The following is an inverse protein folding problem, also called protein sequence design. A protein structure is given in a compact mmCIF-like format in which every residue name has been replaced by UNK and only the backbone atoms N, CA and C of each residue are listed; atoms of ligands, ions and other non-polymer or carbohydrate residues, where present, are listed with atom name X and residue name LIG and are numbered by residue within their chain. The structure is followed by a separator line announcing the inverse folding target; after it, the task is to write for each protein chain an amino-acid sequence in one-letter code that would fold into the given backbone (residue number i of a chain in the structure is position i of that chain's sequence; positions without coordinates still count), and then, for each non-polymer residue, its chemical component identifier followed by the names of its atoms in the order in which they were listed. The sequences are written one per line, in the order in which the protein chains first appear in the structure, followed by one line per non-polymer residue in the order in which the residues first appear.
data_IF_209842579303
#
_entry.id   IF_209842579303
#
_cell.length_a   1.000
_cell.length_b   1.000
_cell.length_c   1.000
_cell.angle_alpha   90.00
_cell.angle_beta   90.00
_cell.angle_gamma   90.00
#
_symmetry.space_group_name_H-M   'P 1'
#
loop_
_entity.id
_entity.type
_entity.pdbx_description
1 polymer ?
#
# COMPACT_ATOMS: atom_id res chain seq x y z
N UNK A 1 -18.46 23.75 12.06
CA UNK A 1 -17.13 23.05 11.63
C UNK A 1 -17.98 21.59 11.39
N UNK A 2 -17.63 21.03 9.88
CA UNK A 2 -17.71 19.71 9.62
C UNK A 2 -16.32 18.77 10.47
N UNK A 3 -17.42 18.43 11.28
CA UNK A 3 -16.34 17.36 12.53
C UNK A 3 -15.38 16.33 11.10
N UNK A 4 -14.28 15.86 11.53
CA UNK A 4 -13.74 14.87 10.91
C UNK A 4 -14.53 13.30 11.05
N UNK A 5 -14.90 12.64 9.97
CA UNK A 5 -15.49 11.59 10.42
C UNK A 5 -14.46 10.62 10.80
N UNK A 6 -15.43 9.60 11.75
CA UNK A 6 -14.49 8.63 13.01
C UNK A 6 -13.69 8.18 12.70
N UNK A 7 -14.19 7.15 10.87
CA UNK A 7 -12.86 6.07 11.09
C UNK A 7 -11.56 6.76 10.55
N UNK A 8 -11.64 7.70 9.48
CA UNK A 8 -10.14 8.71 9.20
C UNK A 8 -9.76 9.04 10.09
N UNK A 9 -10.56 9.75 11.47
CA UNK A 9 -9.68 10.28 12.55
C UNK A 9 -9.04 8.76 13.28
N UNK A 10 -9.68 7.98 13.47
CA UNK A 10 -8.87 6.99 14.38
C UNK A 10 -8.28 5.61 13.43
N UNK A 11 -8.12 6.25 12.74
CA UNK A 11 -6.55 5.77 11.25
C UNK A 11 -5.64 6.52 11.43
N UNK A 12 -5.58 7.76 11.48
CA UNK A 12 -4.87 9.09 11.28
C UNK A 12 -4.77 8.77 13.03
N UNK A 13 -4.95 8.74 13.81
CA UNK A 13 -4.59 8.49 15.09
C UNK A 13 -3.63 7.10 15.86
N UNK A 14 -3.89 6.08 15.09
CA UNK A 14 -3.26 5.03 15.13
C UNK A 14 -2.15 5.05 14.51
N UNK A 15 -1.96 5.15 13.25
CA UNK A 15 -0.60 5.88 12.44
C UNK A 15 0.01 6.42 12.91
N UNK A 16 -0.16 7.47 13.69
CA UNK A 16 0.03 8.61 14.14
C UNK A 16 1.48 7.62 15.83
N UNK A 17 0.44 6.92 16.56
CA UNK A 17 1.15 6.22 17.16
C UNK A 17 1.76 5.09 17.17
N UNK A 18 1.62 4.25 16.17
CA UNK A 18 2.59 3.05 15.79
C UNK A 18 3.44 3.71 14.78
N UNK A 19 3.69 4.83 14.22
CA UNK A 19 4.54 5.74 14.02
C UNK A 19 5.85 6.47 15.06
N UNK A 20 5.48 6.47 16.21
CA UNK A 20 5.93 7.11 17.61
C UNK A 20 6.59 5.80 18.19
N UNK A 21 5.99 4.67 18.09
CA UNK A 21 6.19 3.46 18.80
C UNK A 21 7.40 2.95 17.94
N UNK A 22 7.40 2.95 16.56
CA UNK A 22 8.24 2.45 15.44
C UNK A 22 9.63 3.54 15.69
N UNK A 23 9.67 4.20 16.05
CA UNK A 23 10.61 5.39 16.32
C UNK A 23 11.89 4.75 17.64
N UNK A 24 11.05 4.71 18.61
CA UNK A 24 11.50 3.99 19.82
C UNK A 24 12.04 2.68 19.94
N UNK A 25 11.51 1.96 19.16
CA UNK A 25 11.75 0.37 19.19
C UNK A 25 11.27 0.22 18.15
N UNK A 26 12.59 0.43 16.73
CA UNK A 26 12.43 0.00 15.20
C UNK A 26 12.43 -1.03 15.01
N UNK A 27 13.67 -2.49 15.84
CA UNK A 27 13.69 -3.42 15.07
C UNK A 27 12.52 -4.53 15.61
N UNK A 28 11.70 -4.29 16.90
CA UNK A 28 10.65 -4.65 17.40
C UNK A 28 9.62 -4.36 16.27
N UNK A 29 8.86 -3.04 16.10
CA UNK A 29 8.40 -2.94 15.29
C UNK A 29 8.23 -3.53 13.95
N UNK A 30 9.14 -2.96 13.36
CA UNK A 30 9.28 -3.42 12.05
C UNK A 30 9.54 -4.96 11.97
N UNK A 31 10.35 -5.60 12.55
CA UNK A 31 9.95 -7.36 12.77
C UNK A 31 8.66 -7.87 12.93
N UNK A 32 7.76 -7.10 13.68
CA UNK A 32 6.32 -7.82 13.87
C UNK A 32 5.47 -7.55 13.31
N UNK A 33 5.47 -6.23 12.90
CA UNK A 33 4.29 -5.26 11.98
C UNK A 33 4.62 -5.28 10.32
N UNK A 34 5.74 -4.72 10.50
CA UNK A 34 6.13 -4.24 8.56
C UNK A 34 5.52 -5.82 7.96
N UNK A 35 5.37 -5.79 6.80
CA UNK A 35 5.10 -6.94 5.83
C UNK A 35 6.48 -7.59 5.29
N UNK A 36 6.76 -8.32 5.68
CA UNK A 36 7.97 -9.44 4.59
C UNK A 36 7.22 -10.48 3.85
N UNK A 37 7.92 -10.86 2.80
CA UNK A 37 7.86 -11.81 2.23
C UNK A 37 7.36 -12.96 2.52
N UNK A 38 6.35 -14.63 2.32
CA UNK A 38 6.44 -15.32 2.74
C UNK A 38 7.08 -16.52 3.02
N UNK A 39 7.98 -16.49 2.56
CA UNK A 39 8.91 -17.47 2.67
C UNK A 39 10.26 -16.45 3.76
N UNK A 40 10.06 -15.58 3.66
CA UNK A 40 11.02 -15.09 5.04
C UNK A 40 10.97 -15.15 6.57
N UNK A 41 11.95 -15.60 6.62
CA UNK A 41 12.02 -15.96 8.13
C UNK A 41 11.12 -15.01 9.37
N UNK A 42 11.09 -13.54 8.61
CA UNK A 42 10.61 -12.93 9.70
C UNK A 42 9.07 -12.36 9.29
N UNK A 43 8.67 -13.18 8.03
CA UNK A 43 7.12 -13.39 7.66
C UNK A 43 6.30 -14.01 9.21
N UNK A 44 4.96 -12.84 9.56
CA UNK A 44 4.11 -13.47 9.94
C UNK A 44 2.71 -13.23 9.50
N UNK A 45 1.65 -13.95 9.62
CA UNK A 45 0.73 -14.05 9.42
C UNK A 45 -0.80 -13.22 9.15
N UNK A 46 -0.59 -12.03 10.51
CA UNK A 46 -0.90 -10.58 10.77
C UNK A 46 -0.77 -9.77 9.84
N UNK A 47 1.10 -10.16 9.36
CA UNK A 47 1.91 -8.84 8.92
C UNK A 47 1.02 -8.14 7.77
N UNK A 48 0.22 -8.68 6.76
CA UNK A 48 -0.73 -8.32 5.28
C UNK A 48 -1.56 -7.42 6.53
N UNK A 49 -1.86 -7.08 7.04
CA UNK A 49 -2.93 -6.02 7.88
C UNK A 49 -2.32 -4.80 8.80
N UNK A 50 -1.22 -5.37 9.42
CA UNK A 50 -0.48 -4.33 10.22
C UNK A 50 0.36 -3.79 9.50
N UNK A 51 0.67 -3.97 8.52
CA UNK A 51 1.63 -3.17 7.62
C UNK A 51 1.43 -1.79 7.24
N UNK A 52 0.16 -1.50 7.24
CA UNK A 52 -1.22 -0.05 6.47
C UNK A 52 -0.99 0.58 7.68
N UNK A 53 -0.21 -0.02 9.03
CA UNK A 53 0.18 0.93 10.13
C UNK A 53 1.28 1.78 10.09
N UNK A 54 2.34 0.80 9.63
CA UNK A 54 3.64 1.36 9.55
C UNK A 54 3.90 2.18 8.41
N UNK A 55 4.79 3.31 8.67
CA UNK A 55 5.21 3.60 7.69
C UNK A 55 6.90 4.15 8.12
N UNK A 56 7.87 4.18 6.76
CA UNK A 56 9.08 4.51 6.72
C UNK A 56 9.79 5.59 7.30
N UNK A 57 8.99 6.66 6.90
CA UNK A 57 9.76 8.27 7.43
C UNK A 57 8.59 9.60 7.79
N UNK A 58 8.67 10.39 7.74
CA UNK A 58 7.78 11.47 8.41
C UNK A 58 7.28 11.95 6.79
N UNK A 59 7.74 12.09 5.90
CA UNK A 59 7.10 12.69 4.46
C UNK A 59 6.13 11.31 4.18
N UNK A 60 6.56 10.31 4.59
CA UNK A 60 5.09 9.01 4.03
C UNK A 60 3.60 9.05 4.74
N UNK A 61 4.45 9.11 5.86
CA UNK A 61 3.34 8.93 6.94
C UNK A 61 2.12 10.59 6.47
N UNK A 62 3.13 12.08 6.56
CA UNK A 62 2.47 13.02 6.25
C UNK A 62 1.45 12.82 5.30
N UNK A 63 2.24 12.51 4.11
CA UNK A 63 1.35 12.41 3.01
C UNK A 63 0.09 11.52 2.41
N UNK A 64 0.42 9.92 3.27
CA UNK A 64 -1.14 8.98 3.34
C UNK A 64 -1.83 9.91 4.25
N UNK A 65 -1.54 10.51 5.64
CA UNK A 65 -2.49 10.85 6.56
C UNK A 65 -3.27 12.13 5.68
N UNK A 66 -2.63 12.72 4.66
CA UNK A 66 -3.03 14.13 4.49
C UNK A 66 -3.88 13.69 3.32
N UNK A 67 -3.45 12.78 2.28
CA UNK A 67 -4.52 12.23 1.58
C UNK A 67 -5.77 11.39 2.09
N UNK A 68 -5.42 10.85 3.10
CA UNK A 68 -6.54 10.14 4.13
C UNK A 68 -7.46 11.13 4.76
N UNK A 69 -7.53 12.14 5.03
CA UNK A 69 -8.16 12.95 6.06
C UNK A 69 -9.12 14.16 4.74
N UNK A 70 -8.09 14.42 3.20
CA UNK A 70 -9.27 14.63 2.77
C UNK A 70 -10.09 13.69 1.92
N UNK A 71 -9.56 13.22 0.84
CA UNK A 71 -10.62 12.10 0.11
C UNK A 71 -11.09 10.84 1.16
N UNK A 72 -10.31 10.63 2.23
CA UNK A 72 -11.16 9.77 2.94
C UNK A 72 -12.15 10.46 3.50
N UNK A 73 -12.26 11.30 4.34
CA UNK A 73 -13.40 12.15 4.73
C UNK A 73 -14.67 12.25 3.83
N UNK A 74 -14.62 12.47 2.47
CA UNK A 74 -15.65 12.92 1.72
C UNK A 74 -16.25 11.09 1.25
N UNK A 75 -15.15 9.94 1.31
CA UNK A 75 -15.83 8.73 1.46
C UNK A 75 -16.61 8.39 2.49
N UNK A 76 -16.32 8.40 3.81
CA UNK A 76 -16.74 8.04 4.61
C UNK A 76 -17.87 8.86 5.18
N UNK A 77 -17.90 10.00 4.54
CA UNK A 77 -19.40 10.90 4.41
C UNK A 77 -20.59 10.09 4.00
N UNK A 78 -19.77 9.82 2.44
CA UNK A 78 -20.99 9.29 1.76
C UNK A 78 -21.17 8.22 1.81
N UNK A 79 -20.33 7.14 2.37
CA UNK A 79 -20.93 5.62 2.98
C UNK A 79 -20.91 5.36 3.96
N UNK A 80 -20.83 6.20 4.77
CA UNK A 80 -20.61 5.87 5.99
C UNK A 80 -19.46 5.21 6.54
N UNK A 81 -18.96 5.10 7.86
CA UNK A 81 -18.08 4.63 8.98
C UNK A 81 -17.78 2.78 8.52
N UNK A 82 -18.80 1.72 8.70
CA UNK A 82 -18.20 0.59 8.16
C UNK A 82 -18.58 0.03 6.84
N UNK A 83 -19.07 1.29 5.93
CA UNK A 83 -18.65 0.48 4.47
C UNK A 83 -17.20 1.55 4.35
N UNK A 84 -16.59 2.75 5.04
CA UNK A 84 -15.41 3.05 4.42
C UNK A 84 -14.17 2.46 5.16
N UNK A 85 -14.31 1.46 5.92
CA UNK A 85 -13.68 0.72 6.98
C UNK A 85 -13.58 -0.26 6.15
N UNK A 86 -14.50 -1.27 5.71
CA UNK A 86 -14.85 -2.06 4.50
C UNK A 86 -13.17 -2.05 3.54
N UNK A 87 -14.01 -0.87 2.80
CA UNK A 87 -13.06 -0.17 1.64
C UNK A 87 -11.67 -0.06 1.61
N UNK A 88 -11.02 0.86 2.84
CA UNK A 88 -10.04 0.86 3.40
C UNK A 88 -9.40 -0.35 3.68
N UNK A 89 -9.86 -1.82 4.29
CA UNK A 89 -9.00 -2.71 4.98
C UNK A 89 -9.04 -3.72 3.25
N UNK A 90 -10.21 -3.71 2.37
CA UNK A 90 -10.28 -4.59 1.43
C UNK A 90 -8.83 -4.05 0.37
N UNK A 91 -8.54 -2.91 0.22
CA UNK A 91 -7.98 -1.80 -0.63
C UNK A 91 -6.32 -2.13 -0.54
N UNK A 92 -6.21 -2.08 1.54
CA UNK A 92 -4.80 -2.46 1.41
C UNK A 92 -4.99 -3.41 2.04
N UNK A 93 -5.57 -4.57 2.18
CA UNK A 93 -4.90 -5.95 2.10
C UNK A 93 -4.74 -6.71 0.51
N UNK A 94 -5.71 -6.18 -0.32
CA UNK A 94 -5.44 -6.54 -2.02
C UNK A 94 -3.64 -6.08 -2.37
N UNK A 95 -4.18 -5.11 -1.52
CA UNK A 95 -2.15 -4.08 -2.30
C UNK A 95 -1.32 -5.16 -1.60
N UNK A 96 -1.69 -5.67 -0.71
CA UNK A 96 -0.51 -6.65 -0.03
C UNK A 96 -0.19 -8.01 -0.61
N UNK A 97 -1.63 -8.68 -1.43
CA UNK A 97 -1.91 -9.68 -1.71
C UNK A 97 -1.23 -9.59 -3.59
N UNK A 98 -1.14 -8.34 -4.23
CA UNK A 98 -0.59 -8.49 -5.11
C UNK A 98 0.58 -7.89 -5.43
N UNK A 99 1.13 -7.50 -4.14
CA UNK A 99 2.47 -7.01 -4.20
C UNK A 99 3.31 -8.78 -3.99
N UNK A 100 2.86 -9.07 -2.61
CA UNK A 100 3.62 -10.43 -2.29
C UNK A 100 3.35 -11.54 -3.62
N UNK A 101 2.22 -11.48 -4.69
CA UNK A 101 2.32 -12.29 -6.06
C UNK A 101 3.38 -11.84 -6.23
N UNK A 102 3.66 -10.61 -6.91
CA UNK A 102 4.93 -9.96 -7.53
C UNK A 102 6.04 -10.86 -6.74
N UNK A 103 6.33 -10.39 -5.78
CA UNK A 103 7.74 -10.91 -4.95
C UNK A 103 7.86 -12.39 -5.18
N UNK A 104 6.19 -13.03 -5.07
CA UNK A 104 6.74 -14.58 -5.69
C UNK A 104 6.86 -14.74 -6.90
N UNK A 105 6.59 -14.36 -7.89
CA UNK A 105 7.30 -14.29 -9.08
C UNK A 105 9.00 -13.67 -9.52
N UNK A 106 9.08 -12.81 -8.83
CA UNK A 106 10.26 -12.31 -8.69
C UNK A 106 11.27 -13.17 -8.19
N UNK A 107 11.15 -13.72 -7.05
CA UNK A 107 11.61 -15.25 -6.33
C UNK A 107 11.64 -16.29 -6.94
N UNK A 108 10.28 -16.82 -7.50
CA UNK A 108 10.29 -17.91 -8.65
C UNK A 108 11.61 -17.61 -9.73
N UNK A 109 11.37 -16.52 -10.53
CA UNK A 109 12.86 -16.30 -11.31
C UNK A 109 14.18 -16.46 -10.78
N UNK A 110 14.33 -16.07 -9.53
CA UNK A 110 15.84 -16.08 -8.81
C UNK A 110 16.01 -17.80 -8.39
N UNK A 111 15.50 -18.36 -7.93
CA UNK A 111 15.32 -19.63 -7.19
C UNK A 111 15.69 -20.04 -9.28
N UNK A 112 14.89 -20.32 -10.33
CA UNK A 112 15.43 -20.59 -11.22
C UNK A 112 16.52 -20.12 -12.03
N UNK A 113 17.17 -19.23 -11.84
CA UNK A 113 18.20 -18.38 -12.28
C UNK A 113 19.15 -19.49 -11.63
N UNK A 114 18.94 -20.00 -10.36
CA UNK A 114 20.37 -19.95 -9.34
C UNK A 114 20.47 -21.60 -9.09
N UNK A 115 19.28 -22.03 -9.57
CA UNK A 115 19.08 -23.33 -8.85
C UNK A 115 19.36 -24.12 -7.55
N UNK A 116 19.16 -22.82 -6.47
CA UNK A 116 19.19 -22.79 -5.49
C UNK A 116 17.62 -23.78 -4.72
N UNK A 117 17.50 -24.33 -3.49
CA UNK A 117 16.61 -24.38 -2.78
C UNK A 117 16.10 -23.07 -2.36
N UNK A 118 14.80 -23.69 -1.83
CA UNK A 118 14.19 -22.50 -0.66
C UNK A 118 15.00 -22.05 0.62
N UNK A 119 15.46 -23.48 1.22
CA UNK A 119 16.40 -23.41 2.73
C UNK A 119 17.50 -22.82 2.07
N UNK A 120 18.55 -23.41 1.11
CA UNK A 120 19.91 -22.80 0.23
C UNK A 120 19.99 -21.17 -0.08
N UNK A 121 18.60 -20.79 -0.15
CA UNK A 121 18.87 -19.13 -0.62
C UNK A 121 18.88 -18.42 0.73
N UNK A 122 18.20 -18.79 1.83
CA UNK A 122 18.65 -17.85 3.07
C UNK A 122 19.98 -17.89 3.01
N UNK A 123 21.02 -19.58 3.44
CA UNK A 123 22.22 -19.50 3.43
C UNK A 123 23.34 -18.92 2.79
N UNK A 124 22.62 -18.76 1.49
CA UNK A 124 23.20 -18.12 0.33
C UNK A 124 23.53 -17.00 0.50
N UNK A 125 22.18 -15.91 0.84
CA UNK A 125 21.62 -14.45 0.74
C UNK A 125 22.84 -14.19 2.35
N UNK A 126 22.33 -14.73 3.27
CA UNK A 126 23.52 -14.11 4.56
C UNK A 126 24.58 -14.32 4.79
N UNK A 127 25.12 -15.37 3.68
CA UNK A 127 26.74 -15.33 3.19
C UNK A 127 27.51 -14.80 2.37
N UNK A 128 26.77 -14.14 1.74
CA UNK A 128 27.01 -13.41 0.04
C UNK A 128 27.41 -11.84 0.77
N UNK A 129 28.74 -11.55 -0.09
CA UNK A 129 29.07 -10.12 -0.33
C UNK A 129 28.11 -9.28 -0.59
N UNK A 130 27.95 -8.19 -0.49
CA UNK A 130 26.70 -7.40 -0.81
C UNK A 130 26.90 -6.43 -2.03
N UNK A 131 28.09 -7.13 -2.92
CA UNK A 131 28.39 -6.77 -4.18
C UNK A 131 27.84 -7.86 -5.64
N UNK A 132 26.57 -8.89 -5.07
CA UNK A 132 26.40 -9.50 -5.84
C UNK A 132 24.89 -9.12 -6.64
N UNK A 133 24.43 -8.89 -7.78
CA UNK A 133 23.62 -8.70 -8.19
C UNK A 133 21.96 -9.32 -8.29
N UNK A 134 22.69 -10.71 -7.97
CA UNK A 134 21.78 -11.85 -7.71
C UNK A 134 21.42 -12.18 -6.02
N UNK A 135 21.91 -12.05 -5.18
CA UNK A 135 21.97 -11.78 -3.96
C UNK A 135 21.39 -10.70 -3.53
N UNK A 136 21.83 -9.38 -3.49
CA UNK A 136 21.12 -8.47 -3.82
C UNK A 136 19.90 -8.35 -3.64
N UNK A 137 19.40 -9.06 -5.10
CA UNK A 137 17.58 -8.87 -5.85
C UNK A 137 16.96 -9.99 -4.45
N UNK A 138 17.56 -11.40 -4.44
CA UNK A 138 17.23 -12.08 -3.11
C UNK A 138 16.88 -11.29 -1.98
N UNK A 139 17.99 -10.82 -1.56
CA UNK A 139 18.03 -9.80 -0.15
C UNK A 139 16.50 -8.85 0.13
N UNK A 140 16.92 -8.21 -1.24
CA UNK A 140 15.49 -7.13 -1.11
C UNK A 140 14.12 -7.78 -1.21
N UNK A 141 14.33 -9.38 -1.84
CA UNK A 141 12.89 -9.61 -1.76
C UNK A 141 12.39 -10.37 -0.26
N UNK A 142 13.30 -10.82 0.34
CA UNK A 142 13.15 -11.66 1.25
C UNK A 142 13.35 -10.95 3.06
N UNK A 143 13.97 -9.58 2.59
CA UNK A 143 14.26 -8.89 4.12
C UNK A 143 14.16 -7.51 4.07
N UNK A 144 13.52 -7.09 2.93
CA UNK A 144 13.48 -5.42 3.22
C UNK A 144 11.71 -5.31 3.38
N UNK A 145 11.16 -5.04 4.04
CA UNK A 145 10.22 -4.90 4.16
C UNK A 145 8.96 -4.12 3.55
N UNK A 146 8.06 -4.25 3.53
CA UNK A 146 6.94 -3.47 2.77
C UNK A 146 5.93 -2.53 4.15
N UNK A 147 5.76 -1.68 4.38
CA UNK A 147 5.02 -0.98 5.05
C UNK A 147 4.45 0.29 4.39
N UNK A 148 3.24 0.80 4.92
CA UNK A 148 2.65 2.18 4.60
C UNK A 148 1.19 1.87 4.20
N UNK A 149 0.02 2.90 4.15
CA UNK A 149 -1.15 2.94 4.51
C UNK A 149 -1.51 3.22 2.87
N UNK A 150 -0.31 3.30 2.08
CA UNK A 150 -0.40 3.88 0.61
C UNK A 150 -1.06 3.12 -0.06
N UNK A 151 -1.48 2.13 -0.08
CA UNK A 151 -1.88 0.65 -1.05
C UNK A 151 -3.29 0.87 -0.45
N UNK A 152 -3.87 1.02 0.53
CA UNK A 152 -5.18 1.59 1.01
C UNK A 152 -5.68 2.76 0.46
N UNK A 153 -4.98 4.20 0.23
CA UNK A 153 -4.89 5.64 0.03
C UNK A 153 -4.67 5.47 -1.77
N UNK A 154 -4.14 4.73 -2.17
CA UNK A 154 -4.76 4.42 -3.76
C UNK A 154 -5.91 3.95 -3.97
N UNK A 155 -6.38 3.05 -3.37
CA UNK A 155 -8.13 2.40 -3.18
C UNK A 155 -8.77 3.94 -3.00
N UNK A 156 -8.35 4.76 -2.00
CA UNK A 156 -9.31 5.53 -2.08
C UNK A 156 -9.37 6.58 -2.97
N UNK A 157 -8.22 7.21 -3.23
CA UNK A 157 -8.27 7.84 -4.54
C UNK A 157 -8.58 6.81 -5.82
N UNK A 158 -9.00 5.49 -6.37
CA UNK A 158 -9.43 5.69 -7.11
C UNK A 158 -10.95 5.47 -6.60
N UNK A 159 -11.29 5.35 -5.36
CA UNK A 159 -12.98 5.23 -4.99
C UNK A 159 -13.65 6.72 -5.21
N UNK A 160 -12.58 7.50 -4.68
CA UNK A 160 -13.16 9.08 -5.12
C UNK A 160 -12.94 9.88 -6.46
N UNK A 161 -12.17 9.08 -7.56
CA UNK A 161 -11.85 9.39 -8.98
C UNK A 161 -12.87 9.16 -9.57
N UNK A 162 -13.83 7.89 -9.02
CA UNK A 162 -14.64 6.90 -9.54
C UNK A 162 -16.23 7.33 -9.26
N UNK A 163 -16.49 8.42 -7.85
CA UNK A 163 -17.50 8.92 -7.79
C UNK A 163 -17.59 10.16 -8.04
N UNK A 164 -16.49 10.65 -8.22
CA UNK A 164 -16.31 12.49 -8.97
C UNK A 164 -15.25 12.90 -9.67
N UNK A 165 -15.55 12.04 -11.01
CA UNK A 165 -14.28 11.78 -12.02
C UNK A 165 -14.11 13.21 -12.32
N UNK A 166 -15.00 14.29 -12.49
CA UNK A 166 -14.30 15.62 -13.36
C UNK A 166 -14.10 16.47 -12.27
N UNK A 167 -14.24 16.51 -10.85
CA UNK A 167 -13.61 17.53 -9.40
C UNK A 167 -12.20 17.55 -9.95
N UNK A 168 -11.89 19.07 -9.74
CA UNK A 168 -10.40 18.95 -9.84
C UNK A 168 -9.47 18.59 -8.34
N UNK A 169 -8.59 18.14 -8.84
CA UNK A 169 -7.66 17.69 -8.01
C UNK A 169 -6.25 18.60 -8.13
N UNK A 170 -5.66 19.37 -7.32
CA UNK A 170 -4.38 19.62 -7.14
C UNK A 170 -3.39 19.22 -6.32
N UNK A 171 -2.32 18.95 -7.43
CA UNK A 171 -0.85 18.63 -6.96
C UNK A 171 -0.34 19.79 -5.86
N UNK A 172 0.38 18.90 -4.63
CA UNK A 172 0.89 20.51 -3.92
C UNK A 172 2.47 21.07 -4.11
N UNK A 173 2.75 20.05 -4.87
CA UNK A 173 3.68 20.09 -6.10
C UNK A 173 4.42 18.94 -6.89
N UNK A 174 4.55 19.82 -8.17
CA UNK A 174 4.33 21.00 -8.36
C UNK A 174 2.50 21.62 -8.32
N UNK A 175 2.26 22.91 -8.77
CA UNK A 175 0.73 23.31 -8.03
C UNK A 175 0.07 22.98 -9.70
N UNK A 176 0.06 21.48 -10.01
CA UNK A 176 -0.67 20.76 -11.21
C UNK A 176 -1.93 20.71 -11.30
N UNK A 177 -3.49 21.35 -11.66
CA UNK A 177 -4.61 21.04 -11.48
C UNK A 177 -4.87 20.33 -12.92
N UNK A 178 -5.88 18.75 -12.23
CA UNK A 178 -6.31 17.98 -13.35
C UNK A 178 -7.11 17.41 -12.90
N UNK A 179 -8.55 16.83 -13.44
CA UNK A 179 -9.39 16.16 -13.34
C UNK A 179 -8.95 14.87 -12.27
N UNK A 180 -9.99 14.20 -11.19
CA UNK A 180 -9.45 13.27 -10.37
C UNK A 180 -9.45 12.10 -11.29
N UNK A 181 -10.22 11.75 -12.84
CA UNK A 181 -9.76 10.53 -13.44
C UNK A 181 -8.61 10.66 -14.24
N UNK A 182 -8.07 11.48 -14.73
CA UNK A 182 -6.64 11.81 -15.09
C UNK A 182 -5.87 11.71 -14.02
N UNK A 183 -5.72 12.49 -12.97
CA UNK A 183 -4.99 12.30 -12.08
C UNK A 183 -4.74 10.61 -11.33
N UNK A 184 -5.64 9.53 -10.85
CA UNK A 184 -6.02 8.58 -10.65
C UNK A 184 -5.06 7.57 -12.15
N UNK A 185 -5.13 8.09 -13.27
CA UNK A 185 -4.98 7.07 -14.34
C UNK A 185 -3.48 7.61 -14.64
N UNK A 186 -2.92 8.49 -14.56
CA UNK A 186 -1.65 9.31 -14.80
C UNK A 186 -0.82 8.59 -13.64
N UNK A 187 -0.92 8.48 -12.29
CA UNK A 187 -0.67 8.03 -10.95
C UNK A 187 -0.14 6.73 -11.46
N UNK A 188 -1.72 5.55 -11.77
CA UNK A 188 -1.37 4.32 -12.53
C UNK A 188 -0.04 4.21 -13.38
N UNK A 189 -0.28 5.00 -14.43
CA UNK A 189 0.57 4.76 -15.58
C UNK A 189 2.11 4.82 -14.85
N UNK A 190 2.37 6.16 -13.94
CA UNK A 190 3.80 6.16 -13.41
C UNK A 190 4.22 4.90 -12.35
N UNK A 191 3.25 4.30 -11.66
CA UNK A 191 3.52 3.29 -10.79
C UNK A 191 3.24 1.93 -11.77
N UNK A 192 2.98 1.96 -12.66
CA UNK A 192 3.14 0.81 -13.50
C UNK A 192 4.63 0.95 -14.25
N UNK A 193 4.76 1.88 -14.73
CA UNK A 193 6.01 2.24 -15.63
C UNK A 193 7.91 2.10 -14.73
N UNK A 194 7.27 2.73 -13.38
CA UNK A 194 8.58 1.99 -12.72
C UNK A 194 8.61 1.05 -11.66
N UNK A 195 7.75 0.48 -11.43
CA UNK A 195 7.50 -0.87 -11.14
C UNK A 195 7.95 -1.97 -11.90
N UNK A 196 7.97 -1.80 -13.20
CA UNK A 196 8.43 -3.09 -14.21
C UNK A 196 9.80 -2.28 -14.35
N UNK A 197 10.07 -1.23 -14.99
CA UNK A 197 11.48 -0.73 -15.02
C UNK A 197 12.42 -0.71 -13.58
N UNK A 198 12.24 -0.99 -12.62
CA UNK A 198 12.70 -1.18 -10.90
C UNK A 198 13.36 -0.09 -11.00
N UNK A 199 12.70 1.53 -11.54
CA UNK A 199 12.76 2.75 -11.51
C UNK A 199 12.44 2.96 -9.66
N UNK A 200 13.06 3.89 -8.84
CA UNK A 200 12.81 4.42 -7.98
C UNK A 200 12.46 3.77 -6.92
N UNK A 201 13.53 2.44 -6.64
CA UNK A 201 13.54 1.57 -6.01
C UNK A 201 13.48 2.08 -4.16
N UNK A 202 12.76 1.05 -3.46
CA UNK A 202 12.38 1.12 -2.28
C UNK A 202 11.24 1.92 -2.05
N UNK A 203 10.35 1.93 -3.22
CA UNK A 203 9.01 2.08 -3.56
C UNK A 203 7.84 0.52 -3.76
N UNK A 204 7.12 0.23 -2.82
CA UNK A 204 6.31 -0.67 -3.15
C UNK A 204 5.17 -0.22 -4.47
N UNK A 205 5.83 0.05 -5.69
CA UNK A 205 4.77 0.17 -6.76
C UNK A 205 3.32 -0.91 -7.31
N UNK A 206 3.86 -2.24 -7.00
CA UNK A 206 2.97 -2.91 -7.25
C UNK A 206 1.58 -3.11 -5.98
N UNK A 207 1.75 -2.77 -4.49
CA UNK A 207 0.99 -2.49 -3.68
C UNK A 207 0.13 -1.39 -3.76
N UNK A 208 1.04 -0.33 -4.50
CA UNK A 208 0.01 1.17 -5.23
C UNK A 208 -0.84 0.51 -6.39
N UNK A 209 -0.62 -0.46 -7.50
CA UNK A 209 -1.31 -0.75 -8.53
C UNK A 209 -2.53 -1.70 -7.52
N UNK A 210 -2.11 -2.79 -6.64
CA UNK A 210 -3.20 -3.46 -6.20
C UNK A 210 -3.92 -3.02 -5.55
N UNK A 211 -4.07 -1.73 -4.43
CA UNK A 211 -4.51 -0.79 -3.78
C UNK A 211 -5.67 -0.09 -5.40
N UNK A 212 -5.20 0.34 -6.01
CA UNK A 212 -6.42 0.58 -7.58
C UNK A 212 -7.02 0.07 -7.87
N UNK A 213 -6.98 -1.21 -8.34
CA UNK A 213 -6.96 -2.26 -8.63
C UNK A 213 -8.18 -2.71 -7.59
N UNK A 214 -8.28 -3.31 -6.71
CA UNK A 214 -8.99 -3.85 -5.61
C UNK A 214 -9.94 -2.48 -5.39
N UNK A 215 -10.16 -1.35 -5.47
CA UNK A 215 -10.69 -0.31 -5.52
C UNK A 215 -11.38 0.28 -6.29
N UNK A 216 -10.99 -0.22 -7.75
CA UNK A 216 -11.82 -0.34 -9.02
C UNK A 216 -12.63 -1.30 -9.01
N UNK A 217 -12.20 -2.60 -8.54
CA UNK A 217 -13.39 -3.83 -8.74
C UNK A 217 -14.68 -3.70 -7.70
N UNK A 218 -13.96 -3.34 -6.44
CA UNK A 218 -15.37 -3.20 -5.37
C UNK A 218 -16.44 -2.14 -5.65
N UNK A 219 -15.76 -0.93 -6.23
CA UNK A 219 -16.50 -0.01 -6.67
C UNK A 219 -17.56 -0.46 -8.28
N UNK A 220 -16.98 -1.33 -8.54
CA UNK A 220 -17.61 -1.54 -10.00
C UNK A 220 -18.54 -2.78 -9.49
N UNK A 221 -18.36 -3.83 -7.99
CA UNK A 221 -18.97 -4.26 -7.57
C UNK A 221 -20.43 -4.04 -6.81
N UNK A 222 -19.94 -2.84 -6.35
CA UNK A 222 -21.54 -1.60 -5.62
C UNK A 222 -21.96 -0.72 -6.74
N UNK A 223 -21.47 -0.67 -7.48
CA UNK A 223 -22.59 -0.29 -8.84
C UNK A 223 -23.27 -1.00 -9.39
N UNK A 224 -22.73 -1.76 -9.67
CA UNK A 224 -23.64 -3.01 -10.28
C UNK A 224 -24.46 -3.47 -9.93
N UNK A 225 -25.01 -3.81 -8.13
CA UNK A 225 -25.66 -4.19 -6.89
C UNK A 225 -26.38 -2.71 -6.33
N UNK A 226 -26.55 -1.56 -7.11
CA UNK A 226 -26.96 -0.26 -7.00
C UNK A 226 -26.61 -0.03 -5.17
N UNK A 227 -25.68 -0.17 -4.62
CA UNK A 227 -24.94 0.04 -3.34
C UNK A 227 -23.85 0.97 -3.40
N UNK A 228 -23.75 1.79 -4.52
CA UNK A 228 -22.69 2.74 -4.60
C UNK A 228 -22.78 3.99 -3.17
N UNK A 229 -23.98 4.14 -3.14
CA UNK A 229 -24.30 5.71 -2.31
C UNK A 229 -25.06 5.17 -1.13
N UNK A 230 -25.16 3.61 -0.80
CA UNK A 230 -26.14 3.35 -0.08
C UNK A 230 -24.91 2.99 1.47
N UNK A 231 -25.52 3.07 2.30
CA UNK A 231 -24.30 2.74 3.61
C UNK A 231 -24.65 1.81 4.25
N UNK A 232 -23.86 1.17 5.37
CA UNK A 232 -23.99 -0.29 5.85
C UNK A 232 -24.02 0.13 7.76
N UNK A 233 -25.25 -0.19 7.61
CA UNK A 233 -26.02 0.49 9.09
C UNK A 233 -25.81 -0.50 9.92
#
# INVERSE_FOLDING_TARGET
MSHVPPAVKHIIFINILVMIMASLKPEFMYGMFAMYFPSSPLFHFWQPVNYMFMHGDFFHIFFNMYTLFIFGTVLERVWGTKKFLLFYFVTGIGAALVHMGVQWYQYSELMSATGLSSTEIYDYVSQCPSGMRIAASMWDVMFVPTVGASGAIYGILMGYAMLYPDSIMTLIFPPISMKAKWFVLIFAGIELLTGVTGTMGGVAHFAHLGGLIFGFILIMYWKKNHRLYSRFD
#
